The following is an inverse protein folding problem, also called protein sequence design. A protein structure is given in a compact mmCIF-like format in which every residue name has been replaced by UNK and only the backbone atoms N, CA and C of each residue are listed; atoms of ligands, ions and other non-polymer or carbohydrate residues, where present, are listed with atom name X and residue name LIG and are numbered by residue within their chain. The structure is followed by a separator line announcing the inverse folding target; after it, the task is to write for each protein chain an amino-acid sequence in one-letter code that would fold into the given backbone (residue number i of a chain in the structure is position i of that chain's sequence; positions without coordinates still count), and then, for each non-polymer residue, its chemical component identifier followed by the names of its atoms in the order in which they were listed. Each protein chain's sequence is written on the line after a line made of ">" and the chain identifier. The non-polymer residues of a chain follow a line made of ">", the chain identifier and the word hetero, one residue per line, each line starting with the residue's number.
data_IF_893095702803
#
_entry.id   IF_893095702803
#
_cell.length_a   1.000
_cell.length_b   1.000
_cell.length_c   1.000
_cell.angle_alpha   90.00
_cell.angle_beta   90.00
_cell.angle_gamma   90.00
#
_symmetry.space_group_name_H-M   'P 1'
#
loop_
_entity.id
_entity.type
_entity.pdbx_description
1 polymer ?
#
# COMPACT_ATOMS: atom_id res chain seq x y z
N UNK A 1 50.24 -11.83 -32.33
CA UNK A 1 50.11 -10.38 -32.45
C UNK A 1 51.14 -9.78 -32.15
N UNK A 2 51.87 -8.80 -33.08
CA UNK A 2 52.56 -7.73 -32.68
C UNK A 2 52.17 -6.54 -32.83
N UNK A 3 53.31 -6.37 -31.42
CA UNK A 3 52.64 -4.34 -31.19
C UNK A 3 52.44 -3.47 -32.26
N UNK A 4 53.09 -3.75 -33.37
CA UNK A 4 52.21 -2.71 -34.59
C UNK A 4 50.93 -3.27 -34.57
N UNK A 5 50.49 -4.13 -34.38
CA UNK A 5 49.38 -4.82 -34.99
C UNK A 5 48.09 -3.85 -33.91
N UNK A 6 48.59 -3.95 -32.80
CA UNK A 6 47.96 -3.19 -31.55
C UNK A 6 47.57 -2.00 -31.77
N UNK A 7 48.64 -1.13 -32.23
CA UNK A 7 49.14 0.28 -32.61
C UNK A 7 48.00 0.63 -33.59
N UNK A 8 48.35 -0.18 -34.58
CA UNK A 8 46.89 0.13 -35.91
C UNK A 8 45.73 -0.16 -35.09
N UNK A 9 45.11 -1.06 -34.63
CA UNK A 9 43.66 -1.25 -34.21
C UNK A 9 43.58 0.14 -33.23
N UNK A 10 44.08 0.41 -32.54
CA UNK A 10 44.17 1.43 -31.71
C UNK A 10 43.76 2.79 -32.15
N UNK A 11 44.67 2.99 -33.35
CA UNK A 11 44.14 4.63 -34.41
C UNK A 11 42.98 4.07 -35.13
N UNK A 12 42.77 3.25 -35.62
CA UNK A 12 41.70 3.02 -36.40
C UNK A 12 40.34 3.15 -35.40
N UNK A 13 40.72 2.22 -34.00
CA UNK A 13 39.33 2.94 -33.19
C UNK A 13 39.75 4.31 -32.85
N UNK A 14 40.62 5.03 -31.88
CA UNK A 14 40.62 6.49 -32.02
C UNK A 14 39.67 7.34 -32.80
N UNK A 15 39.79 7.27 -33.85
CA UNK A 15 38.64 7.88 -34.97
C UNK A 15 37.25 7.16 -34.61
N UNK A 16 36.77 5.93 -34.68
CA UNK A 16 35.92 5.29 -34.38
C UNK A 16 35.08 5.89 -33.02
N UNK A 17 35.53 6.05 -32.24
CA UNK A 17 35.32 6.50 -30.86
C UNK A 17 34.67 8.09 -30.95
N UNK A 18 34.99 8.95 -31.88
CA UNK A 18 34.34 10.26 -31.76
C UNK A 18 33.00 10.15 -32.42
N UNK A 19 32.78 8.76 -33.15
CA UNK A 19 30.80 8.65 -33.74
C UNK A 19 30.13 8.09 -32.19
N UNK A 20 31.15 7.69 -31.34
CA UNK A 20 30.42 7.13 -30.14
C UNK A 20 29.20 8.05 -29.44
N UNK A 21 28.06 7.88 -29.81
CA UNK A 21 27.26 8.74 -29.08
C UNK A 21 27.72 8.66 -27.23
N UNK A 22 28.18 9.61 -26.92
CA UNK A 22 28.17 10.10 -25.36
C UNK A 22 26.83 9.75 -25.20
N UNK A 23 26.27 8.25 -24.69
CA UNK A 23 24.78 8.11 -23.78
C UNK A 23 25.55 8.69 -22.84
N UNK A 24 25.21 10.04 -22.50
CA UNK A 24 25.12 10.91 -21.35
C UNK A 24 23.99 10.20 -20.99
N UNK A 25 24.30 9.49 -19.66
CA UNK A 25 23.02 9.17 -18.97
C UNK A 25 23.46 7.91 -19.40
N UNK A 26 23.92 6.39 -19.20
CA UNK A 26 23.09 5.17 -18.69
C UNK A 26 22.15 5.94 -17.27
N UNK A 27 20.79 6.02 -18.46
CA UNK A 27 19.50 5.76 -17.75
C UNK A 27 19.90 4.43 -17.25
N UNK A 28 20.96 4.14 -15.65
CA UNK A 28 20.28 3.00 -14.66
C UNK A 28 19.38 3.41 -14.52
N UNK A 29 18.17 2.77 -14.91
CA UNK A 29 17.01 2.27 -14.75
C UNK A 29 17.13 1.70 -13.67
N UNK A 30 17.42 2.94 -12.15
CA UNK A 30 17.48 2.32 -10.62
C UNK A 30 16.18 1.82 -10.68
N UNK A 31 15.48 0.50 -11.23
CA UNK A 31 14.68 0.05 -10.67
C UNK A 31 15.13 0.29 -9.04
N UNK A 32 14.70 1.08 -8.81
CA UNK A 32 14.27 0.92 -7.20
C UNK A 32 13.04 -0.31 -7.01
N UNK A 33 12.95 -0.88 -7.53
CA UNK A 33 12.36 -2.23 -7.39
C UNK A 33 13.06 -2.79 -5.61
N UNK A 34 12.36 -1.43 -5.02
CA UNK A 34 11.81 -2.13 -3.40
C UNK A 34 11.99 -3.71 -3.42
N UNK A 35 12.77 -4.34 -3.01
CA UNK A 35 12.33 -5.95 -2.40
C UNK A 35 11.61 -5.57 -1.18
N UNK A 36 9.81 -5.88 -1.53
CA UNK A 36 8.83 -5.59 -0.81
C UNK A 36 9.62 -6.95 -0.08
N UNK A 37 9.96 -7.33 0.75
CA UNK A 37 9.96 -8.30 1.64
C UNK A 37 8.12 -7.72 2.11
N UNK A 38 7.34 -9.32 1.06
CA UNK A 38 6.24 -9.62 1.22
C UNK A 38 6.46 -9.88 2.58
N UNK A 39 6.15 -9.60 3.84
CA UNK A 39 5.94 -10.01 5.31
C UNK A 39 4.78 -11.23 4.55
N UNK A 40 5.21 -12.26 4.75
CA UNK A 40 3.64 -13.35 4.14
C UNK A 40 2.97 -13.63 5.39
N UNK A 41 1.90 -12.40 5.63
CA UNK A 41 1.03 -12.67 6.70
C UNK A 41 -0.15 -13.55 6.18
N UNK A 42 -0.08 -14.46 7.07
CA UNK A 42 -0.73 -15.91 6.88
C UNK A 42 -2.19 -15.58 7.51
N UNK A 43 -3.12 -15.64 6.80
CA UNK A 43 -4.76 -15.84 7.09
C UNK A 43 -4.96 -17.46 8.12
N UNK A 44 -5.47 -17.13 9.55
CA UNK A 44 -6.46 -18.36 9.81
C UNK A 44 -7.49 -18.27 9.26
N UNK A 45 -8.62 -19.52 8.63
CA UNK A 45 -9.81 -19.50 8.52
C UNK A 45 -10.44 -21.17 8.71
N UNK A 46 -11.65 -20.64 8.50
CA UNK A 46 -12.19 -22.47 8.79
C UNK A 46 -12.03 -22.70 10.36
N UNK A 47 -13.18 -24.04 10.57
CA UNK A 47 -12.99 -24.46 11.48
C UNK A 47 -11.39 -25.44 12.29
N UNK A 48 -11.46 -25.65 11.77
CA UNK A 48 -10.11 -26.07 11.30
C UNK A 48 -8.49 -25.48 11.69
N UNK A 49 -8.89 -24.26 11.18
CA UNK A 49 -7.70 -23.60 11.31
C UNK A 49 -6.55 -23.45 10.42
N UNK A 50 -7.14 -23.27 9.38
CA UNK A 50 -6.55 -23.42 8.00
C UNK A 50 -5.26 -22.45 7.59
N UNK A 51 -4.34 -22.38 7.60
CA UNK A 51 -3.37 -21.13 7.56
C UNK A 51 -3.04 -21.05 5.57
N UNK A 52 -3.62 -20.39 5.14
CA UNK A 52 -2.56 -19.71 4.12
C UNK A 52 -1.69 -18.15 3.72
N UNK A 53 -0.91 -17.55 2.86
CA UNK A 53 -0.85 -16.34 2.49
C UNK A 53 -1.91 -15.97 2.25
N UNK A 54 -1.93 -14.91 2.85
CA UNK A 54 -3.21 -13.39 2.27
C UNK A 54 -3.26 -13.48 0.82
N UNK A 55 -2.07 -13.63 0.10
CA UNK A 55 -2.25 -13.52 -1.58
C UNK A 55 -2.85 -14.75 -2.02
N UNK A 56 -2.71 -15.77 -1.77
CA UNK A 56 -3.06 -17.02 -2.02
C UNK A 56 -4.80 -17.45 -1.72
N UNK A 57 -5.21 -17.40 -0.40
CA UNK A 57 -6.42 -16.95 0.19
C UNK A 57 -7.39 -15.86 -0.55
N UNK A 58 -6.74 -14.77 -0.94
CA UNK A 58 -7.54 -13.73 -1.91
C UNK A 58 -7.99 -13.94 -2.95
N UNK A 59 -6.85 -15.57 -3.56
CA UNK A 59 -7.54 -16.01 -5.40
C UNK A 59 -8.40 -16.71 -5.23
N UNK A 60 -8.35 -17.49 -4.24
CA UNK A 60 -9.53 -18.61 -3.76
C UNK A 60 -10.67 -17.96 -3.75
N UNK A 61 -10.76 -16.72 -2.52
CA UNK A 61 -11.89 -15.89 -2.71
C UNK A 61 -13.06 -15.32 -4.11
N UNK A 62 -11.96 -14.80 -4.54
CA UNK A 62 -11.88 -14.27 -5.93
C UNK A 62 -12.64 -15.20 -6.74
N UNK A 63 -11.84 -16.20 -7.16
CA UNK A 63 -12.74 -17.41 -7.87
C UNK A 63 -13.99 -17.97 -7.14
N UNK A 64 -13.88 -18.29 -5.86
CA UNK A 64 -15.34 -18.64 -5.63
C UNK A 64 -16.44 -17.90 -5.44
N UNK A 65 -16.40 -16.82 -5.75
CA UNK A 65 -17.08 -15.39 -5.78
C UNK A 65 -17.67 -15.76 -7.40
N UNK A 66 -16.76 -15.65 -8.66
CA UNK A 66 -17.05 -15.64 -9.73
C UNK A 66 -17.57 -17.21 -9.90
N UNK A 67 -17.57 -18.36 -9.21
CA UNK A 67 -17.92 -19.23 -9.80
C UNK A 67 -19.86 -19.23 -9.25
N UNK A 68 -19.64 -18.76 -7.82
CA UNK A 68 -21.21 -18.60 -7.41
C UNK A 68 -22.03 -17.41 -7.90
N UNK A 69 -20.96 -16.45 -8.84
CA UNK A 69 -22.03 -15.58 -9.45
C UNK A 69 -22.99 -15.94 -10.56
N UNK A 70 -22.41 -17.18 -10.81
CA UNK A 70 -23.10 -17.91 -12.00
C UNK A 70 -24.84 -18.65 -11.63
N UNK A 71 -24.65 -18.86 -10.12
CA UNK A 71 -25.20 -19.78 -9.73
C UNK A 71 -25.98 -19.03 -9.08
N UNK A 72 -25.71 -17.75 -8.08
CA UNK A 72 -26.46 -17.35 -7.28
C UNK A 72 -27.23 -15.72 -7.75
N UNK A 73 -28.18 -15.67 -7.38
CA UNK A 73 -29.29 -14.91 -7.73
C UNK A 73 -28.82 -13.30 -7.24
N UNK A 74 -28.63 -13.50 -5.67
CA UNK A 74 -28.18 -12.40 -4.92
C UNK A 74 -26.36 -11.38 -5.22
N UNK A 75 -25.68 -12.48 -5.82
CA UNK A 75 -24.64 -11.73 -6.39
C UNK A 75 -24.70 -11.36 -8.03
N UNK A 76 -25.42 -11.61 -8.36
CA UNK A 76 -26.00 -11.47 -9.71
C UNK A 76 -26.75 -9.91 -9.79
N UNK A 77 -27.21 -10.21 -8.60
CA UNK A 77 -28.53 -8.64 -8.09
C UNK A 77 -26.97 -7.06 -7.52
N UNK A 78 -26.36 -7.67 -7.44
CA UNK A 78 -25.25 -6.61 -6.72
C UNK A 78 -24.33 -6.57 -8.28
N UNK A 79 -24.21 -7.19 -9.02
CA UNK A 79 -23.58 -6.81 -10.46
C UNK A 79 -24.16 -6.35 -11.41
N UNK A 80 -25.73 -5.98 -11.18
CA UNK A 80 -26.46 -5.10 -11.83
C UNK A 80 -26.73 -3.87 -11.48
N UNK A 81 -26.10 -3.88 -10.33
CA UNK A 81 -26.17 -2.72 -9.66
C UNK A 81 -27.24 -2.12 -8.97
N UNK A 82 -28.17 -3.32 -8.65
CA UNK A 82 -29.58 -3.26 -7.96
C UNK A 82 -28.91 -3.06 -6.68
N UNK A 83 -29.78 -2.37 -5.30
CA UNK A 83 -29.75 -2.55 -4.31
C UNK A 83 -30.15 -3.86 -3.43
N UNK A 84 -29.40 -4.09 -2.54
CA UNK A 84 -29.76 -5.57 -1.23
C UNK A 84 -30.29 -5.11 -0.30
N UNK A 85 -30.98 -5.79 0.07
CA UNK A 85 -31.20 -5.04 1.74
C UNK A 85 -30.24 -6.18 2.70
N UNK A 86 -30.08 -5.82 3.73
CA UNK A 86 -29.45 -5.96 5.12
C UNK A 86 -29.48 -7.88 4.81
N UNK A 87 -30.65 -8.15 5.34
CA UNK A 87 -30.86 -9.56 5.27
C UNK A 87 -30.58 -10.28 4.10
N UNK A 88 -30.90 -9.92 2.93
CA UNK A 88 -30.13 -10.43 1.18
C UNK A 88 -28.29 -10.18 1.73
N UNK A 89 -27.59 -9.44 2.45
CA UNK A 89 -26.36 -9.33 2.69
C UNK A 89 -26.21 -10.52 3.75
N UNK A 90 -27.26 -10.24 4.94
CA UNK A 90 -25.91 -11.81 5.99
C UNK A 90 -26.96 -12.38 5.31
N UNK A 91 -27.66 -13.03 4.56
CA UNK A 91 -27.88 -14.67 3.66
C UNK A 91 -25.90 -14.44 2.87
N UNK A 92 -26.16 -13.68 2.19
CA UNK A 92 -24.94 -13.80 1.14
C UNK A 92 -23.82 -14.72 1.88
N UNK A 93 -23.67 -13.45 3.12
CA UNK A 93 -22.45 -13.80 3.86
C UNK A 93 -22.34 -15.01 4.87
N UNK A 94 -23.84 -15.27 5.39
CA UNK A 94 -23.50 -17.07 5.97
C UNK A 94 -23.33 -18.03 5.10
N UNK A 95 -23.69 -17.65 3.95
CA UNK A 95 -23.31 -18.86 2.50
C UNK A 95 -22.49 -18.99 2.38
N UNK A 96 -21.43 -17.93 1.86
CA UNK A 96 -19.95 -17.76 2.28
C UNK A 96 -19.15 -17.88 3.11
N UNK A 97 -19.28 -18.17 4.72
CA UNK A 97 -19.46 -18.42 5.65
C UNK A 97 -19.52 -20.01 6.05
N UNK A 98 -20.24 -20.99 5.39
CA UNK A 98 -20.74 -21.86 5.99
C UNK A 98 -20.04 -22.68 4.39
N UNK A 99 -19.34 -22.71 3.25
CA UNK A 99 -18.65 -22.93 2.51
C UNK A 99 -17.12 -22.68 2.01
N UNK A 100 -16.38 -24.01 2.18
CA UNK A 100 -14.87 -22.92 1.44
C UNK A 100 -15.18 -22.38 0.52
N UNK A 101 -13.93 -20.86 1.07
CA UNK A 101 -13.25 -21.22 1.89
C UNK A 101 -13.55 -20.35 3.18
N UNK A 102 -14.66 -19.76 4.03
CA UNK A 102 -15.45 -19.77 4.81
C UNK A 102 -14.68 -18.54 4.96
N UNK A 103 -15.58 -17.66 3.79
CA UNK A 103 -15.46 -16.28 3.79
C UNK A 103 -16.03 -15.41 5.33
N UNK A 104 -15.17 -14.69 5.74
CA UNK A 104 -15.82 -14.02 7.26
C UNK A 104 -15.71 -12.04 6.65
N UNK A 105 -16.07 -11.15 6.70
CA UNK A 105 -16.35 -10.22 6.75
C UNK A 105 -14.80 -9.88 8.21
N UNK A 106 -14.40 -10.35 8.95
CA UNK A 106 -13.32 -10.11 9.42
C UNK A 106 -11.68 -10.68 8.38
N UNK A 107 -12.00 -11.65 7.66
CA UNK A 107 -11.02 -12.32 6.79
C UNK A 107 -10.44 -11.70 5.95
N UNK A 108 -12.18 -11.16 5.20
CA UNK A 108 -12.28 -10.04 4.10
C UNK A 108 -11.48 -8.31 4.17
N UNK A 109 -11.66 -7.96 6.15
CA UNK A 109 -10.84 -6.57 6.26
C UNK A 109 -9.15 -7.26 6.25
N UNK A 110 -8.73 -8.60 6.43
CA UNK A 110 -7.43 -8.78 6.70
C UNK A 110 -6.73 -8.60 5.30
N UNK A 111 -7.34 -9.53 4.44
CA UNK A 111 -7.39 -9.91 3.17
C UNK A 111 -6.74 -8.54 2.24
N UNK A 112 -7.66 -7.50 2.20
CA UNK A 112 -7.79 -6.24 1.65
C UNK A 112 -7.26 -5.06 2.13
N UNK A 113 -6.68 -5.26 3.36
CA UNK A 113 -6.21 -4.27 4.53
C UNK A 113 -7.30 -2.91 4.62
N UNK A 114 -8.76 -3.37 5.00
CA UNK A 114 -9.23 -2.20 5.32
C UNK A 114 -10.31 -2.99 6.04
N UNK A 115 -10.15 -1.99 7.75
CA UNK A 115 -10.95 -2.52 8.59
C UNK A 115 -12.46 -1.41 8.56
N UNK A 116 -12.97 -0.69 7.94
CA UNK A 116 -14.00 0.53 7.83
C UNK A 116 -14.84 -0.29 6.95
N UNK A 117 -14.37 -0.89 5.67
CA UNK A 117 -15.28 -1.46 4.71
C UNK A 117 -16.63 -2.38 4.93
N UNK A 118 -17.39 -2.71 4.38
CA UNK A 118 -18.26 -3.59 5.31
C UNK A 118 -17.90 -4.61 4.29
N UNK A 119 -18.71 -5.92 4.52
CA UNK A 119 -18.75 -7.22 3.31
C UNK A 119 -19.26 -6.80 2.39
N UNK A 120 -20.37 -5.95 1.93
CA UNK A 120 -20.88 -5.69 0.80
C UNK A 120 -19.66 -4.95 -0.10
N UNK A 121 -18.96 -3.67 0.14
CA UNK A 121 -17.97 -2.82 0.05
C UNK A 121 -16.97 -3.97 -0.81
N UNK A 122 -16.23 -5.25 -0.12
CA UNK A 122 -15.49 -5.83 -0.16
C UNK A 122 -16.46 -7.10 -1.59
N UNK A 123 -17.38 -7.11 -1.56
CA UNK A 123 -18.13 -8.11 -2.81
C UNK A 123 -18.06 -6.98 -4.20
N UNK A 124 -18.84 -5.96 -4.09
CA UNK A 124 -18.43 -4.81 -5.16
C UNK A 124 -17.13 -4.25 -5.34
N UNK A 125 -16.03 -4.61 -4.51
CA UNK A 125 -14.65 -4.51 -5.27
C UNK A 125 -14.40 -5.78 -5.66
N UNK A 126 -14.36 -6.65 -5.31
CA UNK A 126 -13.80 -8.15 -6.08
C UNK A 126 -15.07 -8.55 -7.42
N UNK A 127 -16.09 -7.55 -7.60
CA UNK A 127 -16.96 -7.86 -9.11
C UNK A 127 -16.59 -6.72 -9.67
N UNK A 128 -15.39 -5.90 -9.49
CA UNK A 128 -14.77 -4.58 -10.24
C UNK A 128 -15.97 -3.26 -9.98
N UNK A 129 -17.19 -3.34 -9.55
CA UNK A 129 -17.80 -2.63 -9.06
C UNK A 129 -17.75 -0.97 -8.28
N UNK A 130 -16.66 -1.18 -7.40
CA UNK A 130 -16.23 -0.31 -6.57
C UNK A 130 -14.68 -0.01 -6.32
N UNK A 131 -14.37 0.93 -6.16
CA UNK A 131 -12.53 0.95 -5.59
C UNK A 131 -12.66 0.68 -4.02
N UNK A 132 -12.34 -0.23 -3.92
CA UNK A 132 -11.87 -0.15 -2.03
C UNK A 132 -10.20 0.13 -1.64
N UNK A 133 -10.03 1.46 -1.47
CA UNK A 133 -8.78 1.55 -1.29
C UNK A 133 -8.27 0.85 0.27
N UNK A 134 -6.90 0.33 0.01
CA UNK A 134 -6.06 -0.02 1.08
C UNK A 134 -6.23 1.18 2.08
N UNK A 135 -6.09 0.73 3.38
CA UNK A 135 -5.45 1.23 4.12
C UNK A 135 -3.98 2.13 4.30
N UNK A 136 -3.35 1.52 3.63
CA UNK A 136 -1.99 2.28 3.27
C UNK A 136 -2.34 3.29 2.37
N UNK A 137 -3.27 3.38 1.17
CA UNK A 137 -3.38 3.87 0.03
C UNK A 137 -4.74 5.37 0.60
N UNK A 138 -5.36 4.95 1.56
CA UNK A 138 -5.64 6.24 2.57
C UNK A 138 -5.21 6.80 3.36
N UNK A 139 -4.15 6.00 3.76
CA UNK A 139 -3.01 6.89 4.66
C UNK A 139 -2.18 7.36 3.30
N UNK A 140 -1.45 7.12 2.65
CA UNK A 140 -1.13 7.79 1.66
C UNK A 140 -1.41 9.09 0.87
N UNK A 141 -2.88 9.18 0.68
CA UNK A 141 -3.79 10.01 -0.07
C UNK A 141 -3.44 11.27 1.27
N UNK A 142 -3.98 11.15 2.55
CA UNK A 142 -4.72 11.78 3.11
C UNK A 142 -3.22 12.77 3.66
N UNK A 143 -1.94 12.06 3.32
CA UNK A 143 -0.61 12.33 3.96
C UNK A 143 -0.31 13.47 2.73
N UNK A 144 -0.74 13.09 1.06
CA UNK A 144 -0.24 14.08 0.59
C UNK A 144 -1.14 15.24 0.14
N UNK A 145 -2.38 15.04 1.28
CA UNK A 145 -3.43 16.14 0.36
C UNK A 145 -2.85 16.77 1.70
N UNK A 146 -2.10 16.49 3.08
CA UNK A 146 -2.06 17.47 4.26
C UNK A 146 -0.70 17.98 3.06
N UNK A 147 0.71 17.24 3.15
CA UNK A 147 1.29 18.35 2.76
C UNK A 147 1.21 19.43 1.24
N UNK A 148 0.08 18.47 0.50
CA UNK A 148 -0.63 19.95 -0.75
C UNK A 148 -1.33 21.11 -0.11
N UNK A 149 -1.75 20.87 1.03
CA UNK A 149 -2.05 22.04 2.03
C UNK A 149 -1.31 23.25 2.13
N UNK A 150 -0.22 22.56 2.97
CA UNK A 150 1.02 23.10 3.51
C UNK A 150 2.13 23.27 2.83
N UNK A 151 1.59 24.27 1.18
CA UNK A 151 2.83 23.82 0.10
C UNK A 151 4.25 24.69 0.59
N UNK A 152 4.04 25.53 1.66
CA UNK A 152 5.50 26.55 2.42
C UNK A 152 6.34 25.55 3.28
N UNK A 153 5.82 24.01 3.36
CA UNK A 153 7.04 23.27 4.16
C UNK A 153 7.87 23.16 3.29
N UNK A 154 9.60 23.67 3.87
CA UNK A 154 10.60 22.93 3.48
C UNK A 154 10.77 21.54 3.56
N UNK A 155 12.14 21.70 2.65
CA UNK A 155 12.33 19.66 2.29
C UNK A 155 12.68 18.91 3.69
N UNK A 156 12.98 19.45 5.08
CA UNK A 156 13.15 18.59 5.94
C UNK A 156 12.01 18.44 6.46
N UNK A 157 10.86 19.16 6.89
CA UNK A 157 9.18 19.69 7.20
C UNK A 157 8.64 18.25 6.52
N UNK A 158 8.62 18.29 4.60
CA UNK A 158 7.98 17.15 4.25
C UNK A 158 8.87 16.02 4.23
N UNK A 159 10.22 15.92 4.81
CA UNK A 159 10.43 14.39 4.89
C UNK A 159 10.58 14.07 6.40
N UNK A 160 9.94 14.89 7.07
CA UNK A 160 9.64 14.36 9.00
C UNK A 160 7.94 14.17 8.66
N UNK A 161 7.21 14.64 7.75
CA UNK A 161 6.06 14.01 7.51
C UNK A 161 5.92 12.63 6.90
N UNK A 162 6.87 12.50 5.74
CA UNK A 162 7.28 10.85 5.21
C UNK A 162 7.22 10.22 5.85
N UNK A 163 8.31 10.65 6.99
CA UNK A 163 8.88 9.67 8.01
C UNK A 163 7.59 8.92 9.14
N UNK A 164 6.53 9.99 8.83
CA UNK A 164 5.35 9.60 10.81
C UNK A 164 4.85 8.88 9.45
N UNK A 165 4.84 8.72 8.36
CA UNK A 165 3.62 8.24 7.00
C UNK A 165 4.21 6.42 7.13
N UNK A 166 5.79 6.67 6.85
CA UNK A 166 6.55 5.27 7.34
C UNK A 166 5.88 4.63 8.62
N UNK A 167 6.50 5.52 9.69
CA UNK A 167 6.18 4.65 10.54
C UNK A 167 4.56 4.19 11.38
N UNK A 168 3.75 5.12 10.47
CA UNK A 168 2.13 5.07 10.47
C UNK A 168 1.66 3.33 10.41
N UNK A 169 1.96 3.62 8.82
CA UNK A 169 2.05 2.02 8.17
C UNK A 169 2.77 1.13 8.71
N UNK A 170 4.08 1.24 9.15
CA UNK A 170 4.89 -0.23 9.71
C UNK A 170 4.43 -0.36 11.08
N UNK A 171 4.14 0.47 12.24
CA UNK A 171 3.48 0.51 13.37
C UNK A 171 2.32 0.78 13.58
N UNK A 172 1.65 1.07 13.18
CA UNK A 172 0.23 1.44 13.46
C UNK A 172 -0.62 2.31 14.36
N UNK A 173 0.68 2.79 14.61
CA UNK A 173 0.45 4.47 15.68
C UNK A 173 1.82 5.23 16.05
N UNK A 174 1.39 6.77 16.11
CA UNK A 174 2.68 7.34 16.91
C UNK A 174 2.30 8.22 17.78
N UNK A 175 3.06 7.99 18.68
CA UNK A 175 3.31 8.85 20.34
C UNK A 175 3.58 10.21 19.70
N UNK A 176 3.47 10.82 20.75
CA UNK A 176 4.08 11.83 20.84
C UNK A 176 5.81 11.80 21.72
N UNK A 177 5.73 10.79 22.05
CA UNK A 177 7.23 10.46 22.51
C UNK A 177 8.23 9.67 21.55
N UNK A 178 7.61 9.53 20.59
CA UNK A 178 8.11 9.02 18.99
C UNK A 178 8.73 10.15 18.87
N UNK A 179 8.04 10.82 18.45
CA UNK A 179 8.57 12.43 17.43
C UNK A 179 9.80 13.07 18.29
N UNK A 180 10.23 12.60 19.13
CA UNK A 180 11.33 13.63 19.15
C UNK A 180 12.61 12.13 19.43
N UNK A 181 12.22 10.87 19.41
CA UNK A 181 12.89 9.77 18.92
C UNK A 181 13.80 9.63 17.94
N UNK A 182 14.21 8.38 17.94
CA UNK A 182 14.85 7.78 16.43
C UNK A 182 13.20 7.05 15.69
N UNK A 183 13.58 7.38 14.73
CA UNK A 183 13.97 7.57 13.14
C UNK A 183 13.87 9.33 13.33
N UNK A 184 13.01 10.24 14.14
CA UNK A 184 12.94 11.66 13.56
C UNK A 184 13.89 12.57 13.90
N UNK A 185 14.53 12.24 14.91
CA UNK A 185 15.66 12.62 15.09
C UNK A 185 16.93 12.59 14.34
N UNK A 186 16.99 11.55 13.14
CA UNK A 186 17.85 11.56 11.72
C UNK A 186 17.70 12.75 11.24
N UNK A 187 16.66 13.47 10.79
CA UNK A 187 16.59 14.63 10.14
C UNK A 187 16.68 15.84 11.04
N UNK A 188 16.31 15.75 12.46
CA UNK A 188 16.48 17.01 12.61
C UNK A 188 16.76 16.62 14.74
N UNK A 189 17.68 17.08 15.01
CA UNK A 189 18.61 16.92 16.94
C UNK A 189 17.12 17.02 17.65
N UNK A 190 16.50 17.41 17.57
CA UNK A 190 15.21 18.27 18.19
C UNK A 190 13.65 17.81 18.13
N UNK A 191 13.93 16.92 17.18
CA UNK A 191 12.92 15.98 16.16
C UNK A 191 11.82 17.37 15.81
N UNK A 192 10.75 16.97 16.30
CA UNK A 192 9.67 18.04 15.33
C UNK A 192 9.36 19.47 16.05
N UNK A 193 9.95 19.49 17.32
CA UNK A 193 10.53 20.48 17.95
C UNK A 193 11.26 21.84 17.07
N UNK A 194 11.96 21.35 16.89
CA UNK A 194 13.21 22.03 16.06
C UNK A 194 12.88 22.47 14.72
N UNK A 195 11.53 21.44 13.96
CA UNK A 195 10.84 21.66 12.34
C UNK A 195 9.77 22.68 12.61
N UNK A 196 9.00 22.41 13.30
CA UNK A 196 7.49 22.76 13.16
C UNK A 196 7.37 23.93 14.83
N UNK A 197 6.46 24.77 14.56
CA UNK A 197 6.03 26.08 15.65
C UNK A 197 5.23 25.04 16.33
N UNK A 198 4.78 25.94 17.50
CA UNK A 198 3.63 25.09 17.97
C UNK A 198 2.55 25.22 17.83
N UNK A 199 1.68 25.86 16.56
CA UNK A 199 0.79 25.59 16.02
C UNK A 199 0.40 24.37 14.63
N UNK A 200 1.69 24.35 14.44
CA UNK A 200 1.72 23.32 13.58
C UNK A 200 1.88 21.70 14.10
N UNK A 201 2.14 21.65 15.18
CA UNK A 201 2.75 20.48 16.10
C UNK A 201 1.70 19.70 16.48
N UNK A 202 0.59 21.20 17.17
CA UNK A 202 -0.49 20.66 17.37
C UNK A 202 -1.71 20.54 16.12
N UNK A 203 -1.41 20.73 14.86
CA UNK A 203 -2.14 20.62 13.77
C UNK A 203 -1.52 19.05 13.56
N UNK A 204 -0.34 18.64 13.45
CA UNK A 204 -0.22 17.13 13.18
C UNK A 204 -0.13 16.49 14.03
N UNK A 205 0.01 16.79 15.30
CA UNK A 205 -0.41 15.61 16.21
C UNK A 205 -1.78 14.98 16.04
N UNK A 206 -3.36 16.27 15.72
CA UNK A 206 -4.59 15.78 15.33
C UNK A 206 -4.50 15.17 14.43
N UNK A 207 -3.48 15.25 13.38
CA UNK A 207 -4.00 14.59 12.11
C UNK A 207 -3.14 13.03 12.14
N UNK A 208 -2.25 12.62 12.96
CA UNK A 208 -1.70 11.76 13.04
C UNK A 208 -2.96 10.99 14.20
N UNK A 209 -3.41 11.65 14.96
CA UNK A 209 -4.65 10.92 16.07
C UNK A 209 -5.50 10.44 14.93
N UNK A 210 -5.84 11.23 13.76
CA UNK A 210 -6.86 10.73 13.11
C UNK A 210 -6.28 9.86 12.22
N UNK A 211 -5.16 9.71 11.57
CA UNK A 211 -4.71 8.90 11.40
C UNK A 211 -4.04 7.55 12.06
N UNK A 212 -4.09 7.35 13.29
CA UNK A 212 -3.69 6.47 14.38
C UNK A 212 -5.22 5.63 14.48
N UNK A 213 -6.31 5.97 14.52
CA UNK A 213 -7.87 5.78 14.93
C UNK A 213 -7.98 5.06 13.15
N UNK A 214 -7.62 5.66 11.97
CA UNK A 214 -7.20 5.19 10.65
C UNK A 214 -6.69 3.45 10.50
N UNK A 215 -5.77 3.66 11.44
CA UNK A 215 -4.74 2.27 11.79
C UNK A 215 -5.31 1.53 12.40
N UNK A 216 -5.30 1.89 13.76
CA UNK A 216 -5.90 0.79 14.74
C UNK A 216 -7.59 0.39 14.57
#
# INVERSE_FOLDING_TARGET
>A
MTFESLEHLRKELRGLMKLRDTFSGVNLLELNIRDLIAQKVMIEFGPEGERLPVAEYRTLIEEKIKQMLVENPLLQKIKDGKSINDYEVARLAEILNSNDPYVTEENLRLVYDNRRAHFLDFIKHILGLSLLPTRTEDINSAFDAFISKHNYYTVAQIQFIRTIKTFIVDQGSVKREDLVDRPFTNIHPLGIRGLFGENEIVEIEKFIEEMGKLAA
#
